data_IF_935148340998
#
_entry.id   IF_935148340998
#
_cell.length_a   1.000
_cell.length_b   1.000
_cell.length_c   1.000
_cell.angle_alpha   90.00
_cell.angle_beta   90.00
_cell.angle_gamma   90.00
#
_symmetry.space_group_name_H-M   'P 1'
#
loop_
_entity.id
_entity.type
_entity.pdbx_description
1 polymer ?
#
# COMPACT_ATOMS: atom_id res chain seq x y z
N UNK A 1 3.21 34.51 0.06
CA UNK A 1 2.31 32.90 0.22
C UNK A 1 2.64 31.95 1.49
N UNK A 2 1.44 32.42 2.57
CA UNK A 2 1.39 31.42 3.51
C UNK A 2 1.55 29.97 2.85
N UNK A 3 1.61 28.78 3.46
CA UNK A 3 1.56 27.62 3.37
C UNK A 3 1.01 27.01 3.70
N UNK A 4 -0.03 26.50 2.61
CA UNK A 4 -1.50 25.61 2.68
C UNK A 4 -1.84 25.03 3.74
N UNK A 5 -3.06 25.27 5.18
CA UNK A 5 -3.00 24.66 6.08
C UNK A 5 -3.86 23.37 5.92
N UNK A 6 -3.13 22.38 6.56
CA UNK A 6 -3.26 21.00 6.00
C UNK A 6 -4.52 20.70 7.11
N UNK A 7 -5.27 20.67 6.74
CA UNK A 7 -6.69 20.15 7.69
C UNK A 7 -6.63 19.13 8.06
N UNK A 8 -6.27 18.66 9.01
CA UNK A 8 -5.85 17.57 10.24
C UNK A 8 -7.45 17.33 10.61
N UNK A 9 -8.30 16.39 10.20
CA UNK A 9 -9.75 16.07 9.90
C UNK A 9 -9.27 15.06 11.24
N UNK A 10 -8.67 15.37 12.13
CA UNK A 10 -8.57 14.55 13.66
C UNK A 10 -9.69 14.80 14.52
N UNK A 11 -10.70 14.15 14.54
CA UNK A 11 -11.41 13.64 15.66
C UNK A 11 -11.12 13.31 16.84
N UNK A 12 -10.43 13.53 17.88
CA UNK A 12 -9.52 13.05 18.78
C UNK A 12 -9.90 11.79 18.89
N UNK A 13 -9.39 10.21 18.32
CA UNK A 13 -9.50 8.52 19.08
C UNK A 13 -8.97 9.34 20.40
N UNK A 14 -10.08 8.92 21.23
CA UNK A 14 -9.58 8.45 22.57
C UNK A 14 -7.75 7.15 22.40
N UNK A 15 -7.01 7.78 23.16
CA UNK A 15 -5.58 6.83 22.74
C UNK A 15 -5.86 5.49 23.23
N UNK A 16 -5.48 4.47 22.88
CA UNK A 16 -6.13 2.76 23.21
C UNK A 16 -4.27 2.99 24.27
N UNK A 17 -4.27 2.38 24.96
CA UNK A 17 -3.42 1.84 26.24
C UNK A 17 -3.65 0.14 27.03
N UNK A 18 -2.61 -0.38 26.59
CA UNK A 18 -2.82 -1.97 27.12
C UNK A 18 -1.77 -1.81 28.52
N UNK A 19 -1.84 -2.36 29.83
CA UNK A 19 -1.25 -2.64 30.78
C UNK A 19 -0.93 -4.13 31.04
N UNK A 20 0.23 -4.32 31.47
CA UNK A 20 0.51 -6.30 31.04
C UNK A 20 1.13 -6.22 32.86
N UNK A 21 0.45 -6.26 33.61
CA UNK A 21 0.75 -6.58 35.23
C UNK A 21 -0.03 -7.94 35.33
N UNK A 22 0.18 -8.38 36.66
CA UNK A 22 0.16 -10.21 37.08
C UNK A 22 -0.91 -9.46 38.46
N UNK A 23 -0.91 -8.04 38.86
CA UNK A 23 -1.47 -7.80 40.06
C UNK A 23 -2.71 -6.65 39.49
N UNK A 24 -4.01 -7.29 39.18
CA UNK A 24 -5.11 -7.13 39.14
C UNK A 24 -5.67 -5.83 39.84
N UNK A 25 -4.93 -5.09 41.15
CA UNK A 25 -4.62 -4.33 42.01
C UNK A 25 -4.44 -2.83 41.17
N UNK A 26 -3.56 -2.73 41.12
CA UNK A 26 -2.58 -1.95 40.35
C UNK A 26 -3.49 -1.48 38.92
N UNK A 27 -3.92 -2.34 37.76
CA UNK A 27 -4.59 -2.48 36.82
C UNK A 27 -5.39 -1.16 37.01
N UNK A 28 -6.85 -2.29 37.87
CA UNK A 28 -7.49 -1.21 38.41
C UNK A 28 -7.51 0.32 38.78
N UNK A 29 -6.36 0.34 39.62
CA UNK A 29 -6.32 1.13 40.12
C UNK A 29 -5.90 2.68 39.01
N UNK A 30 -5.18 2.22 38.04
CA UNK A 30 -4.71 3.02 36.61
C UNK A 30 -5.67 3.11 35.77
N UNK A 31 -6.79 2.11 35.82
CA UNK A 31 -7.89 2.63 35.03
C UNK A 31 -8.99 3.45 35.34
N UNK A 32 -9.03 3.22 36.81
CA UNK A 32 -10.20 4.64 37.58
C UNK A 32 -9.35 5.54 37.48
N UNK A 33 -8.28 6.31 37.52
CA UNK A 33 -7.72 7.16 37.28
C UNK A 33 -7.32 7.95 36.05
N UNK A 34 -7.39 7.18 34.88
CA UNK A 34 -6.97 7.62 33.59
C UNK A 34 -8.39 7.33 32.60
N UNK A 35 -9.46 6.91 32.82
CA UNK A 35 -10.72 6.74 32.59
C UNK A 35 -11.17 8.20 31.37
N UNK A 36 -11.06 9.28 31.71
CA UNK A 36 -11.53 10.07 30.82
C UNK A 36 -10.42 10.67 29.62
N UNK A 37 -8.92 9.99 29.76
CA UNK A 37 -7.76 10.53 28.87
C UNK A 37 -7.62 9.30 27.84
N UNK A 38 -7.59 7.97 28.38
CA UNK A 38 -7.27 6.97 27.67
C UNK A 38 -8.24 5.60 27.66
N UNK A 39 -8.44 4.76 26.88
CA UNK A 39 -9.06 3.82 26.55
C UNK A 39 -7.63 2.23 27.36
N UNK A 40 -7.76 1.95 28.33
CA UNK A 40 -7.19 0.94 28.84
C UNK A 40 -7.59 -0.79 28.58
N UNK A 41 -7.17 -0.83 27.67
CA UNK A 41 -6.91 -2.64 27.93
C UNK A 41 -6.37 -3.09 29.10
N UNK A 42 -5.94 -4.54 29.33
CA UNK A 42 -5.16 -5.10 30.70
C UNK A 42 -5.07 -6.60 29.99
N UNK A 43 -3.96 -6.96 30.46
CA UNK A 43 -3.80 -8.45 30.35
C UNK A 43 -2.78 -8.89 31.62
N UNK A 44 -2.78 -10.08 31.97
CA UNK A 44 -2.07 -10.85 33.12
C UNK A 44 -0.77 -10.99 32.61
N UNK A 45 -0.57 -11.71 31.26
CA UNK A 45 0.78 -12.44 31.31
C UNK A 45 1.35 -11.45 29.53
N UNK A 46 2.19 -11.77 28.62
CA UNK A 46 2.97 -11.17 27.92
C UNK A 46 2.04 -12.05 26.96
N UNK A 47 2.06 -13.55 27.30
CA UNK A 47 1.05 -14.35 25.97
C UNK A 47 0.00 -13.91 25.89
N UNK A 48 -0.99 -13.28 26.79
CA UNK A 48 -2.48 -12.89 26.52
C UNK A 48 -1.98 -11.37 26.00
N UNK A 49 -1.21 -10.80 26.27
CA UNK A 49 -0.82 -9.13 25.89
C UNK A 49 -0.71 -9.26 24.09
N UNK A 50 -0.27 -10.30 24.04
CA UNK A 50 0.71 -10.23 22.61
C UNK A 50 -1.00 -11.00 21.64
N UNK A 51 -1.77 -11.58 22.10
CA UNK A 51 -3.14 -11.78 21.54
C UNK A 51 -4.00 -10.36 21.67
N UNK A 52 -3.71 -9.91 22.41
CA UNK A 52 -5.21 -8.52 22.15
C UNK A 52 -4.37 -7.80 21.49
N UNK A 53 -2.80 -7.63 21.39
CA UNK A 53 -2.42 -6.40 20.40
C UNK A 53 -2.98 -7.18 19.10
N UNK A 54 -2.87 -7.89 18.92
CA UNK A 54 -3.25 -9.14 17.26
C UNK A 54 -4.47 -8.98 16.82
N UNK A 55 -5.75 -8.80 18.00
CA UNK A 55 -6.66 -9.07 17.77
C UNK A 55 -7.56 -7.19 17.95
N UNK A 56 -6.93 -6.53 19.08
CA UNK A 56 -7.80 -5.41 19.05
C UNK A 56 -6.46 -3.99 18.94
N UNK A 57 -5.75 -4.09 18.53
CA UNK A 57 -4.69 -3.20 17.86
C UNK A 57 -5.22 -2.24 17.23
N UNK A 58 -4.59 -0.73 16.84
CA UNK A 58 -3.62 -0.89 17.13
C UNK A 58 -3.38 0.19 18.84
N UNK A 59 -2.39 -0.51 19.59
CA UNK A 59 -2.12 0.28 20.92
C UNK A 59 -0.99 1.79 20.83
N UNK A 60 -1.70 2.70 21.56
CA UNK A 60 -0.26 3.83 21.35
C UNK A 60 0.66 3.55 22.26
N UNK A 61 0.09 3.47 23.19
CA UNK A 61 1.36 2.75 24.54
C UNK A 61 0.99 1.61 25.13
N UNK A 62 2.01 0.15 25.18
CA UNK A 62 1.86 -0.33 26.38
C UNK A 62 2.89 -0.77 27.17
N UNK A 63 2.33 -0.38 28.84
CA UNK A 63 3.36 -0.65 29.77
C UNK A 63 2.96 -2.11 30.35
N UNK A 64 4.51 -2.29 30.43
CA UNK A 64 4.63 -4.20 31.36
C UNK A 64 5.22 -4.16 32.35
N UNK A 65 4.64 -4.87 33.63
CA UNK A 65 5.76 -5.12 34.34
C UNK A 65 6.91 -5.91 34.22
N UNK A 66 8.09 -5.59 34.69
CA UNK A 66 9.26 -6.44 34.45
C UNK A 66 9.34 -8.02 34.72
N UNK A 67 8.72 -8.31 36.05
CA UNK A 67 8.40 -9.75 36.56
C UNK A 67 6.91 -9.97 36.62
N UNK A 68 6.59 -10.93 35.92
CA UNK A 68 5.29 -11.71 35.19
C UNK A 68 5.89 -12.96 35.14
N UNK A 69 5.23 -13.66 36.20
CA UNK A 69 4.93 -15.01 35.66
C UNK A 69 5.13 -15.97 34.76
N UNK A 70 6.20 -16.70 33.96
CA UNK A 70 6.52 -17.09 32.74
C UNK A 70 6.80 -15.77 31.73
N UNK A 71 6.79 -15.27 30.80
CA UNK A 71 7.36 -14.49 30.04
C UNK A 71 7.87 -12.90 30.86
N UNK A 72 8.87 -12.47 30.60
CA UNK A 72 9.10 -11.21 31.36
C UNK A 72 9.30 -10.04 30.86
N UNK A 73 8.83 -8.97 31.09
CA UNK A 73 8.51 -7.81 30.50
C UNK A 73 9.72 -7.35 28.95
N UNK A 74 10.95 -7.69 29.23
CA UNK A 74 11.97 -7.59 28.09
C UNK A 74 11.90 -8.63 27.38
N UNK A 75 11.12 -9.62 27.43
CA UNK A 75 11.07 -10.53 26.38
C UNK A 75 9.70 -10.69 25.57
N UNK A 76 8.73 -9.91 26.12
CA UNK A 76 7.44 -9.69 25.81
C UNK A 76 7.51 -8.09 25.13
N UNK A 77 8.07 -7.36 24.89
CA UNK A 77 8.36 -5.98 24.52
C UNK A 77 9.63 -6.21 23.85
N UNK A 78 10.22 -6.76 23.58
CA UNK A 78 11.12 -7.49 22.36
C UNK A 78 9.95 -8.13 21.44
N UNK A 79 8.72 -9.32 21.46
CA UNK A 79 7.90 -9.59 20.36
C UNK A 79 7.24 -8.56 20.18
N UNK A 80 6.27 -8.06 21.37
CA UNK A 80 6.08 -6.55 20.68
C UNK A 80 6.62 -5.85 19.95
N UNK A 81 7.67 -5.33 19.89
CA UNK A 81 8.88 -4.82 18.81
C UNK A 81 8.58 -5.20 17.05
N UNK A 82 8.41 -6.06 17.01
CA UNK A 82 8.09 -7.00 15.95
C UNK A 82 6.22 -7.03 15.19
N UNK A 83 5.79 -7.14 16.30
CA UNK A 83 4.26 -7.18 16.15
C UNK A 83 3.68 -5.63 16.01
N UNK A 84 3.94 -4.86 16.38
CA UNK A 84 3.94 -3.15 16.32
C UNK A 84 4.94 -2.66 16.65
N UNK A 85 5.82 -2.29 16.06
CA UNK A 85 6.69 -1.71 15.45
C UNK A 85 6.49 -0.04 16.38
N UNK A 86 5.74 0.74 16.05
CA UNK A 86 5.22 2.29 16.43
C UNK A 86 4.53 2.24 17.50
N UNK A 87 4.43 1.30 17.99
CA UNK A 87 3.81 1.28 19.40
C UNK A 87 4.60 1.57 20.70
N UNK A 88 4.80 2.98 21.66
CA UNK A 88 5.36 3.00 22.05
C UNK A 88 5.45 2.59 23.35
N UNK A 89 6.76 1.62 23.58
CA UNK A 89 6.93 1.24 24.77
C UNK A 89 7.34 1.52 26.24
N UNK A 90 6.83 0.40 27.23
CA UNK A 90 7.36 1.34 28.66
C UNK A 90 7.15 0.12 29.28
N UNK A 91 7.97 0.03 30.23
CA UNK A 91 8.15 -0.35 31.66
C UNK A 91 7.67 -0.24 33.18
N UNK A 92 7.28 -1.01 33.98
CA UNK A 92 7.19 -0.86 35.42
C UNK A 92 8.11 -1.82 35.79
N UNK A 93 9.16 -1.18 36.90
CA UNK A 93 10.12 -2.04 37.25
C UNK A 93 10.32 -1.68 39.01
N UNK A 94 11.06 -2.84 39.43
CA UNK A 94 10.86 -2.71 41.01
C UNK A 94 12.50 -1.98 40.91
N UNK A 95 12.52 -1.24 42.17
CA UNK A 95 14.21 -1.38 43.08
C UNK A 95 15.62 -2.16 42.10
N UNK A 96 15.38 -3.65 42.50
CA UNK A 96 16.07 -4.49 42.72
C UNK A 96 16.57 -4.79 40.83
N UNK A 97 15.18 -4.77 39.69
CA UNK A 97 15.65 -4.92 38.43
C UNK A 97 16.14 -3.79 37.83
N UNK A 98 15.93 -2.63 38.31
CA UNK A 98 16.56 -1.48 37.52
C UNK A 98 18.01 -1.87 36.86
N UNK A 99 18.74 -2.15 37.33
CA UNK A 99 20.28 -2.58 36.30
C UNK A 99 20.43 -3.60 35.51
N UNK A 100 19.63 -4.31 35.83
CA UNK A 100 19.42 -5.88 34.78
C UNK A 100 18.21 -4.87 33.70
N UNK A 101 17.79 -4.59 33.97
CA UNK A 101 16.62 -3.77 32.93
C UNK A 101 17.52 -3.41 31.82
N UNK A 102 18.50 -2.08 32.55
CA UNK A 102 19.21 -1.30 31.58
C UNK A 102 19.98 -1.80 29.96
N UNK A 103 21.01 -3.20 31.03
CA UNK A 103 21.74 -3.98 29.86
C UNK A 103 20.93 -4.76 29.32
N UNK A 104 19.38 -5.40 29.39
CA UNK A 104 18.88 -6.04 28.04
C UNK A 104 17.99 -4.73 27.65
N UNK A 105 18.01 -3.45 27.76
CA UNK A 105 17.19 -2.80 27.30
C UNK A 105 17.20 -2.37 25.40
N UNK A 106 18.65 -2.53 25.10
CA UNK A 106 19.03 -2.15 23.46
C UNK A 106 18.24 -2.92 22.46
N UNK A 107 17.74 -4.11 22.95
CA UNK A 107 16.87 -5.11 22.04
C UNK A 107 15.37 -4.88 21.67
N UNK A 108 14.91 -3.66 22.74
CA UNK A 108 13.28 -3.65 23.07
C UNK A 108 12.72 -2.43 22.97
N UNK A 109 13.74 -1.70 22.54
CA UNK A 109 13.67 0.26 22.61
C UNK A 109 12.39 0.55 23.11
N UNK A 110 12.79 0.38 25.06
CA UNK A 110 11.83 1.17 25.23
C UNK A 110 12.10 2.74 26.14
N UNK A 111 11.08 3.33 25.68
CA UNK A 111 10.80 4.71 25.67
C UNK A 111 11.02 5.35 27.33
N UNK A 112 10.61 4.20 28.18
CA UNK A 112 10.21 5.15 29.79
C UNK A 112 10.37 3.38 30.41
N UNK A 113 11.24 3.85 31.97
CA UNK A 113 11.09 3.04 32.85
C UNK A 113 10.23 4.05 34.27
N UNK A 114 9.50 3.14 34.81
CA UNK A 114 8.27 3.59 35.74
C UNK A 114 8.62 2.84 36.88
N UNK A 115 9.25 3.38 37.93
CA UNK A 115 9.70 2.83 39.00
C UNK A 115 8.66 2.60 40.46
N UNK A 116 8.27 1.05 40.54
CA UNK A 116 7.40 0.63 41.93
C UNK A 116 8.07 0.78 43.16
N UNK A 117 7.09 1.31 43.89
CA UNK A 117 5.63 1.90 43.70
C UNK A 117 5.71 3.28 43.12
N UNK A 118 4.48 3.24 42.21
CA UNK A 118 4.13 4.79 41.55
C UNK A 118 2.98 4.86 41.38
N UNK A 119 3.00 6.05 42.07
CA UNK A 119 1.44 7.00 42.24
C UNK A 119 0.73 7.68 41.26
N UNK A 120 -0.12 8.23 40.91
CA UNK A 120 -1.16 8.96 39.79
C UNK A 120 -0.36 9.62 38.87
N UNK A 121 0.98 10.59 40.14
CA UNK A 121 1.74 11.52 40.13
C UNK A 121 2.57 11.40 39.32
N UNK A 122 3.11 9.88 39.11
CA UNK A 122 3.89 9.23 37.77
C UNK A 122 3.88 8.94 36.80
N UNK A 123 2.62 8.14 37.13
CA UNK A 123 2.24 7.29 36.01
C UNK A 123 0.99 8.03 34.85
N UNK A 124 0.48 9.35 34.91
CA UNK A 124 -0.25 10.04 34.43
C UNK A 124 0.68 10.74 33.42
N UNK A 125 1.25 11.62 33.74
CA UNK A 125 2.47 12.45 33.11
C UNK A 125 3.35 11.20 32.32
N UNK A 126 3.93 10.15 32.87
CA UNK A 126 4.78 8.94 31.76
C UNK A 126 4.02 8.48 31.06
N UNK A 127 2.53 7.82 30.76
CA UNK A 127 1.44 7.91 29.91
C UNK A 127 1.12 8.79 28.73
N UNK A 128 1.19 10.26 29.11
CA UNK A 128 0.87 11.32 28.26
C UNK A 128 2.03 11.45 27.82
N UNK A 129 3.54 11.64 28.24
CA UNK A 129 4.30 11.49 27.36
C UNK A 129 4.70 10.43 26.73
N UNK A 130 4.11 8.94 26.98
CA UNK A 130 3.85 8.13 25.67
C UNK A 130 3.27 8.34 24.59
N UNK A 131 1.74 8.32 25.02
CA UNK A 131 0.81 8.96 23.84
C UNK A 131 1.42 9.38 22.94
N UNK A 132 2.51 10.63 23.56
CA UNK A 132 3.04 12.24 22.59
C UNK A 132 4.05 11.56 21.91
N UNK A 133 5.03 10.31 22.27
CA UNK A 133 6.14 9.85 21.75
C UNK A 133 5.43 9.13 20.58
N UNK A 134 4.06 8.56 20.67
CA UNK A 134 3.78 7.67 19.48
C UNK A 134 2.92 8.50 18.71
N UNK A 135 2.31 9.49 18.97
CA UNK A 135 2.07 10.31 18.20
C UNK A 135 3.38 10.87 17.39
N UNK A 136 4.61 11.56 17.57
CA UNK A 136 5.61 11.35 16.81
C UNK A 136 6.01 10.40 16.31
N UNK A 137 5.81 9.59 16.43
CA UNK A 137 6.50 8.25 15.38
C UNK A 137 5.80 8.01 14.22
N UNK A 138 4.39 8.29 14.60
CA UNK A 138 3.77 8.00 13.58
C UNK A 138 3.50 9.13 12.53
N UNK A 139 3.54 10.56 12.88
CA UNK A 139 3.35 11.49 11.84
C UNK A 139 4.65 11.58 11.19
N UNK A 140 5.88 10.61 11.97
CA UNK A 140 7.08 10.57 11.15
C UNK A 140 7.20 9.44 10.28
N UNK A 141 6.34 8.36 10.28
CA UNK A 141 6.19 7.00 9.32
C UNK A 141 5.25 7.38 8.32
N UNK A 142 4.19 8.75 8.57
CA UNK A 142 2.92 9.00 7.90
C UNK A 142 4.14 9.50 6.90
N UNK A 143 4.97 11.00 7.11
CA UNK A 143 5.76 11.92 6.86
C UNK A 143 6.35 11.22 5.39
N UNK A 144 7.25 9.65 6.03
CA UNK A 144 8.04 9.08 5.27
C UNK A 144 7.98 8.36 4.42
N UNK A 145 6.34 7.58 4.76
CA UNK A 145 5.16 6.92 3.53
C UNK A 145 5.16 7.99 2.48
N UNK A 146 4.54 9.30 2.86
CA UNK A 146 4.02 10.23 1.63
C UNK A 146 5.23 10.55 1.31
N UNK A 147 6.05 11.45 0.97
CA UNK A 147 7.66 11.58 0.53
C UNK A 147 7.84 10.27 -0.17
N UNK A 148 7.89 9.02 0.18
CA UNK A 148 8.43 8.13 -0.60
C UNK A 148 7.63 7.75 -1.70
N UNK A 149 6.31 7.77 -1.22
CA UNK A 149 5.02 7.47 -2.45
C UNK A 149 5.44 8.97 -3.53
N UNK A 150 5.48 9.97 -3.25
CA UNK A 150 5.27 11.05 -3.90
C UNK A 150 6.80 11.37 -5.07
N UNK A 151 7.98 10.64 -4.35
CA UNK A 151 9.12 10.02 -5.29
C UNK A 151 8.79 9.02 -6.10
N UNK A 152 8.64 8.49 -6.07
CA UNK A 152 7.86 7.08 -6.90
C UNK A 152 7.07 7.87 -8.04
N UNK A 153 5.73 8.14 -7.78
CA UNK A 153 5.17 8.49 -8.54
C UNK A 153 5.50 9.87 -9.48
N UNK A 154 6.54 10.75 -8.96
CA UNK A 154 7.52 11.73 -9.71
C UNK A 154 8.30 10.92 -11.00
N UNK A 155 8.83 9.82 -10.05
CA UNK A 155 10.00 8.70 -11.40
C UNK A 155 9.14 8.24 -12.17
N UNK A 156 8.27 7.85 -11.85
CA UNK A 156 7.02 7.13 -12.73
C UNK A 156 6.12 7.79 -13.53
N UNK A 157 5.83 9.32 -13.52
CA UNK A 157 5.78 10.21 -14.20
C UNK A 157 6.61 10.59 -15.69
N UNK A 158 8.04 10.63 -15.45
CA UNK A 158 9.08 11.03 -16.02
C UNK A 158 9.34 9.87 -16.91
N UNK A 159 9.49 8.31 -16.42
CA UNK A 159 9.61 7.11 -16.78
C UNK A 159 8.55 7.23 -18.30
N UNK A 160 7.09 7.32 -17.29
CA UNK A 160 5.79 7.42 -18.41
C UNK A 160 6.38 8.04 -20.06
N UNK A 161 7.17 9.30 -19.64
CA UNK A 161 7.43 10.57 -21.07
C UNK A 161 8.79 9.68 -21.72
N UNK A 162 9.35 8.81 -21.04
CA UNK A 162 10.53 8.07 -21.68
C UNK A 162 10.40 6.82 -22.28
N UNK A 163 9.21 6.37 -21.85
CA UNK A 163 8.57 5.06 -22.72
C UNK A 163 7.18 5.07 -22.39
N UNK A 164 6.65 5.44 -23.18
CA UNK A 164 5.07 5.46 -22.67
C UNK A 164 4.02 4.48 -22.99
N UNK A 165 4.25 3.50 -23.92
CA UNK A 165 3.86 2.11 -24.05
C UNK A 165 3.90 1.50 -22.26
N UNK A 166 5.46 0.97 -22.05
CA UNK A 166 5.64 0.42 -20.96
C UNK A 166 4.45 1.08 -19.74
N UNK A 167 4.36 2.01 -19.79
CA UNK A 167 4.05 2.94 -18.42
C UNK A 167 3.16 3.31 -18.59
N UNK A 168 1.76 3.35 -20.11
CA UNK A 168 0.62 3.28 -19.74
C UNK A 168 0.14 2.01 -19.30
N UNK A 169 0.74 0.99 -19.57
CA UNK A 169 0.34 -0.41 -18.91
C UNK A 169 0.47 -0.21 -17.38
N UNK A 170 1.32 0.34 -16.89
CA UNK A 170 1.22 0.64 -15.57
C UNK A 170 0.49 1.05 -14.71
N UNK A 171 0.25 2.59 -15.32
CA UNK A 171 -1.60 2.88 -15.29
C UNK A 171 -2.39 1.77 -15.25
N UNK A 172 -2.84 1.37 -16.37
CA UNK A 172 -3.79 0.41 -16.43
C UNK A 172 -3.83 -0.51 -15.11
N UNK A 173 -2.90 -1.22 -14.93
CA UNK A 173 -2.49 -2.41 -13.95
C UNK A 173 -2.77 -1.41 -12.76
N UNK A 174 -2.41 -0.48 -12.14
CA UNK A 174 -2.04 -0.22 -10.68
C UNK A 174 -3.96 1.18 -10.81
N UNK A 175 -4.68 1.29 -11.37
CA UNK A 175 -5.84 1.88 -11.06
C UNK A 175 -7.00 0.48 -11.16
N UNK A 176 -6.68 -1.03 -11.80
CA UNK A 176 -7.75 -2.11 -12.03
C UNK A 176 -7.07 -2.48 -10.40
N UNK A 177 -5.85 -2.48 -9.96
CA UNK A 177 -5.64 -2.95 -8.47
C UNK A 177 -6.08 -1.98 -7.65
N UNK A 178 -5.96 -0.73 -7.82
CA UNK A 178 -6.83 0.14 -6.89
C UNK A 178 -7.95 -0.15 -7.05
N UNK A 179 -8.92 -0.02 -7.56
CA UNK A 179 -10.43 -0.28 -7.71
C UNK A 179 -10.59 -2.02 -6.76
N UNK A 180 -9.75 -3.05 -7.47
CA UNK A 180 -10.10 -4.23 -6.36
C UNK A 180 -9.82 -4.12 -5.38
N UNK A 181 -9.18 -3.70 -5.04
CA UNK A 181 -8.42 -3.52 -3.52
C UNK A 181 -9.17 -2.57 -2.50
N UNK A 182 -9.82 -1.44 -2.99
CA UNK A 182 -10.69 -1.05 -2.84
C UNK A 182 -12.19 -1.61 -2.47
N UNK A 183 -12.94 -2.43 -3.22
CA UNK A 183 -13.83 -3.53 -2.95
C UNK A 183 -13.76 -4.42 -2.23
N UNK A 184 -12.28 -4.75 -1.92
CA UNK A 184 -12.21 -5.47 -0.77
C UNK A 184 -11.96 -5.24 0.14
N UNK A 185 -12.25 -4.07 0.34
CA UNK A 185 -11.98 -3.00 1.93
C UNK A 185 -10.82 -3.38 2.38
N UNK A 186 -9.33 -3.63 1.66
CA UNK A 186 -7.90 -3.63 2.10
C UNK A 186 -7.49 -2.91 2.44
N UNK A 187 -7.07 -2.84 3.80
CA UNK A 187 -6.16 -1.55 4.55
C UNK A 187 -4.60 -1.24 3.65
N UNK A 188 -4.31 -0.02 3.85
CA UNK A 188 -3.04 0.50 2.76
C UNK A 188 -2.83 0.26 1.65
N UNK A 189 -3.93 0.88 1.18
CA UNK A 189 -4.47 0.89 -0.39
C UNK A 189 -2.82 1.00 -1.29
N UNK A 190 -2.38 2.33 -1.22
CA UNK A 190 -0.82 2.84 -1.65
C UNK A 190 -0.15 1.67 -1.84
N UNK A 191 0.04 0.79 -1.11
CA UNK A 191 0.98 -0.43 -1.01
C UNK A 191 0.80 -1.03 -2.10
N UNK A 192 -0.72 -1.43 -2.72
CA UNK A 192 -1.09 -2.48 -4.11
C UNK A 192 -0.68 -1.68 -5.36
N UNK A 193 -1.42 -0.12 -5.09
CA UNK A 193 -0.94 0.65 -6.42
C UNK A 193 0.79 0.59 -6.75
N UNK A 194 1.83 0.86 -5.46
CA UNK A 194 3.32 0.39 -5.18
C UNK A 194 3.44 -0.56 -6.40
N UNK A 195 2.60 -1.88 -5.54
CA UNK A 195 3.19 -3.28 -6.57
C UNK A 195 2.65 -3.08 -7.46
N UNK A 196 1.57 -2.40 -8.35
CA UNK A 196 1.19 -2.19 -9.66
C UNK A 196 2.47 -2.09 -10.79
N UNK A 197 2.39 -0.03 -10.17
CA UNK A 197 3.16 0.35 -11.19
C UNK A 197 4.75 -0.16 -10.86
N UNK A 198 5.28 -0.93 -10.25
CA UNK A 198 6.95 -1.48 -9.76
C UNK A 198 6.73 -3.12 -10.15
N UNK A 199 5.77 -3.30 -10.62
CA UNK A 199 5.93 -4.56 -11.47
C UNK A 199 6.53 -4.57 -12.54
N UNK A 200 6.82 -4.10 -13.44
CA UNK A 200 7.40 -3.65 -14.55
C UNK A 200 8.80 -3.32 -14.59
N UNK A 201 9.09 -2.95 -13.46
CA UNK A 201 10.49 -2.46 -13.30
C UNK A 201 11.79 -3.58 -13.31
N UNK A 202 11.66 -4.70 -13.31
CA UNK A 202 11.97 -6.08 -13.56
C UNK A 202 12.06 -6.35 -14.80
N UNK A 203 11.20 -5.74 -16.15
CA UNK A 203 11.13 -5.82 -17.42
C UNK A 203 12.28 -5.22 -18.01
N UNK A 204 13.31 -4.32 -17.45
CA UNK A 204 13.98 -3.62 -17.84
C UNK A 204 15.51 -4.60 -18.54
N UNK A 205 15.40 -5.87 -17.95
CA UNK A 205 16.46 -6.85 -18.65
C UNK A 205 15.91 -7.66 -19.29
N UNK A 206 15.10 -7.23 -20.07
CA UNK A 206 14.07 -8.53 -20.73
C UNK A 206 14.26 -7.51 -21.98
N UNK A 207 15.07 -8.67 -23.32
CA UNK A 207 15.40 -7.81 -24.39
C UNK A 207 13.63 -7.70 -24.98
N UNK A 208 13.68 -6.71 -25.76
CA UNK A 208 12.19 -6.19 -27.04
C UNK A 208 11.36 -7.45 -27.31
N UNK A 209 12.15 -8.13 -27.99
CA UNK A 209 12.07 -8.92 -28.82
C UNK A 209 11.66 -10.31 -27.92
N UNK A 210 11.64 -10.51 -26.60
CA UNK A 210 11.11 -11.61 -25.86
C UNK A 210 9.67 -11.35 -25.56
N UNK A 211 9.54 -9.89 -24.72
CA UNK A 211 8.95 -9.01 -24.43
C UNK A 211 7.34 -9.38 -25.61
N UNK A 212 7.99 -8.62 -26.40
CA UNK A 212 7.09 -8.42 -27.90
C UNK A 212 5.99 -10.17 -27.95
N UNK A 213 6.88 -11.25 -27.93
CA UNK A 213 6.17 -12.24 -27.68
C UNK A 213 5.72 -13.00 -26.80
N UNK A 214 5.30 -12.12 -25.88
CA UNK A 214 4.58 -12.07 -24.41
C UNK A 214 3.57 -11.65 -24.57
N UNK A 215 3.92 -10.27 -24.87
CA UNK A 215 2.14 -9.69 -25.44
C UNK A 215 1.60 -10.33 -25.96
N UNK A 216 2.20 -10.63 -27.28
CA UNK A 216 1.56 -11.67 -28.49
C UNK A 216 0.82 -12.98 -28.05
N UNK A 217 0.57 -13.16 -26.57
CA UNK A 217 1.14 -14.65 -26.62
C UNK A 217 1.63 -15.79 -27.28
N UNK A 218 2.49 -15.50 -28.54
CA UNK A 218 3.57 -16.67 -29.07
C UNK A 218 4.49 -17.08 -27.84
N UNK A 219 4.40 -18.54 -28.39
CA UNK A 219 5.82 -19.60 -27.86
C UNK A 219 7.15 -18.97 -27.64
N UNK A 220 7.36 -19.17 -26.39
CA UNK A 220 8.62 -18.34 -25.31
C UNK A 220 9.41 -19.95 -26.12
N UNK A 221 11.18 -19.65 -26.29
CA UNK A 221 11.56 -21.29 -26.02
C UNK A 221 11.98 -21.37 -24.60
N UNK A 222 12.54 -22.39 -24.43
CA UNK A 222 12.64 -22.65 -23.30
C UNK A 222 13.81 -21.74 -22.18
N UNK A 223 14.71 -20.95 -22.79
CA UNK A 223 15.60 -20.31 -22.14
C UNK A 223 15.09 -18.88 -22.27
N UNK A 224 14.34 -18.38 -23.39
CA UNK A 224 13.17 -17.83 -23.09
C UNK A 224 12.42 -16.78 -22.05
N UNK A 225 11.64 -18.46 -21.85
CA UNK A 225 10.39 -18.62 -20.32
C UNK A 225 11.43 -18.33 -19.66
N UNK A 226 12.80 -19.04 -19.13
CA UNK A 226 13.21 -19.07 -17.74
C UNK A 226 13.79 -17.40 -17.92
N UNK A 227 14.51 -16.21 -18.66
CA UNK A 227 15.09 -15.38 -18.45
C UNK A 227 13.41 -14.29 -17.83
N UNK A 228 12.51 -14.48 -18.76
CA UNK A 228 11.23 -13.76 -18.31
C UNK A 228 10.71 -14.27 -17.14
N UNK A 229 11.04 -15.63 -16.64
CA UNK A 229 10.23 -15.65 -15.41
C UNK A 229 11.37 -15.30 -13.72
N UNK A 230 12.44 -14.65 -14.33
CA UNK A 230 13.76 -14.09 -13.56
C UNK A 230 13.23 -12.42 -13.43
N UNK A 231 12.94 -11.59 -14.03
CA UNK A 231 11.65 -10.38 -13.61
C UNK A 231 11.08 -10.19 -12.74
N UNK A 232 10.30 -11.11 -12.35
CA UNK A 232 9.89 -10.34 -10.77
C UNK A 232 10.72 -10.36 -9.60
N UNK A 233 11.45 -11.24 -9.91
CA UNK A 233 12.87 -11.36 -9.12
C UNK A 233 14.19 -10.48 -8.41
N UNK A 234 13.89 -9.61 -9.57
CA UNK A 234 14.86 -8.94 -10.36
C UNK A 234 14.53 -7.72 -9.61
N UNK A 235 12.92 -7.36 -10.02
CA UNK A 235 12.12 -6.24 -9.20
C UNK A 235 12.18 -6.56 -7.55
N UNK A 236 11.73 -7.53 -7.19
CA UNK A 236 11.77 -8.00 -5.62
C UNK A 236 13.65 -7.41 -5.28
N UNK A 237 14.48 -7.70 -5.83
CA UNK A 237 15.83 -7.39 -5.49
C UNK A 237 16.33 -5.96 -5.76
N UNK A 238 15.84 -4.85 -6.41
CA UNK A 238 15.72 -3.96 -6.41
C UNK A 238 14.97 -3.13 -5.31
N UNK A 239 13.75 -3.47 -5.15
CA UNK A 239 12.56 -3.17 -4.10
C UNK A 239 13.57 -3.26 -2.90
N UNK A 240 13.50 -4.34 -2.45
CA UNK A 240 14.08 -4.73 -1.19
C UNK A 240 15.11 -3.62 -0.35
N UNK A 241 15.70 -3.42 -0.93
CA UNK A 241 17.06 -2.57 -0.89
C UNK A 241 16.44 -0.65 -0.49
N UNK A 242 15.29 -0.89 -0.49
CA UNK A 242 14.19 0.50 0.14
C UNK A 242 13.49 -0.06 1.25
N UNK A 243 13.87 0.96 2.01
CA UNK A 243 13.18 0.60 3.91
C UNK A 243 12.06 0.54 3.55
N UNK A 244 10.86 -0.03 4.09
CA UNK A 244 9.55 -0.54 4.48
C UNK A 244 8.68 -0.50 2.41
N UNK A 245 9.73 -1.26 1.70
CA UNK A 245 8.95 -1.60 0.81
C UNK A 245 8.63 -3.68 0.66
N UNK A 246 9.36 -3.93 2.13
CA UNK A 246 9.52 -5.44 1.42
C UNK A 246 7.94 -6.00 1.84
N UNK A 247 7.25 -5.95 1.67
CA UNK A 247 6.08 -6.04 1.55
C UNK A 247 5.33 -5.81 0.38
N UNK A 248 5.74 -4.64 -0.62
CA UNK A 248 5.40 -4.42 -1.77
C UNK A 248 6.37 -5.38 -2.85
N UNK A 249 7.58 -5.32 -2.31
CA UNK A 249 8.81 -6.62 -3.28
C UNK A 249 8.14 -7.94 -2.98
N UNK A 250 7.78 -8.30 -1.96
CA UNK A 250 7.07 -9.73 -2.12
C UNK A 250 5.82 -9.80 -2.43
N UNK A 251 5.11 -9.24 -3.32
CA UNK A 251 3.53 -8.59 -4.08
C UNK A 251 4.37 -9.34 -5.49
N UNK A 252 5.75 -8.32 -5.56
CA UNK A 252 5.71 -8.60 -6.84
C UNK A 252 6.36 -9.68 -7.41
N UNK A 253 7.47 -10.26 -6.27
CA UNK A 253 8.38 -11.07 -6.55
C UNK A 253 7.24 -12.41 -7.30
N UNK A 254 6.15 -12.30 -6.66
CA UNK A 254 4.85 -13.88 -6.55
C UNK A 254 3.95 -13.07 -7.44
N UNK A 255 4.16 -12.13 -8.65
CA UNK A 255 3.25 -11.81 -9.64
C UNK A 255 2.87 -12.81 -10.80
N UNK A 256 3.72 -13.68 -10.68
CA UNK A 256 3.64 -14.70 -11.95
C UNK A 256 2.84 -16.38 -11.01
N UNK A 257 3.11 -16.20 -9.90
CA UNK A 257 2.31 -17.38 -9.34
C UNK A 257 0.91 -17.38 -9.58
N UNK A 258 0.59 -18.82 -9.71
CA UNK A 258 -1.16 -19.29 -9.84
C UNK A 258 -1.87 -19.68 -8.52
N UNK A 259 -2.85 -19.35 -8.33
CA UNK A 259 -3.87 -19.94 -7.36
C UNK A 259 -3.68 -21.22 -6.61
N UNK A 260 -3.07 -21.89 -7.55
CA UNK A 260 -3.33 -23.69 -7.45
C UNK A 260 -1.94 -24.25 -7.04
N UNK A 261 -0.78 -22.79 -7.02
CA UNK A 261 0.88 -22.80 -6.63
C UNK A 261 1.60 -23.28 -7.94
N UNK A 262 0.84 -23.30 -8.60
CA UNK A 262 1.90 -22.90 -10.62
C UNK A 262 2.51 -22.06 -10.67
N UNK A 263 2.97 -21.54 -11.62
CA UNK A 263 3.55 -20.58 -12.11
C UNK A 263 5.36 -20.30 -11.07
N UNK A 264 5.69 -19.07 -11.03
CA UNK A 264 7.06 -18.48 -10.64
C UNK A 264 6.33 -17.52 -9.53
N UNK A 265 7.51 -17.47 -8.53
CA UNK A 265 8.43 -18.86 -8.25
C UNK A 265 8.21 -19.92 -8.24
N UNK A 266 8.71 -21.17 -8.21
CA UNK A 266 9.32 -22.21 -7.65
C UNK A 266 9.15 -22.70 -6.43
N UNK A 267 8.42 -22.19 -5.22
CA UNK A 267 8.38 -22.34 -3.75
C UNK A 267 8.08 -22.92 -3.62
N UNK A 268 6.07 -23.45 -4.16
CA UNK A 268 5.63 -24.25 -3.50
C UNK A 268 4.11 -23.74 -3.15
N UNK A 269 4.39 -22.39 -2.76
CA UNK A 269 3.28 -21.28 -2.11
C UNK A 269 2.27 -21.64 -2.93
N UNK A 270 0.95 -21.98 -2.74
CA UNK A 270 -0.68 -21.45 -2.47
C UNK A 270 -1.49 -21.29 -2.16
N UNK A 271 -2.76 -20.52 -2.85
CA UNK A 271 -3.46 -20.28 -1.75
C UNK A 271 -3.22 -19.02 -1.02
N UNK A 272 -4.00 -18.93 -0.33
CA UNK A 272 -3.66 -17.75 0.52
C UNK A 272 -2.08 -17.47 1.12
N UNK A 273 -1.41 -18.37 1.02
CA UNK A 273 0.45 -18.34 1.23
C UNK A 273 0.59 -17.40 0.24
N UNK A 274 0.29 -17.32 -0.64
CA UNK A 274 0.10 -15.39 -2.18
C UNK A 274 0.31 -14.55 -1.43
N UNK A 275 0.88 -13.59 -1.71
CA UNK A 275 0.57 -12.22 -0.54
C UNK A 275 -0.78 -11.89 -1.69
N UNK A 276 -1.98 -11.33 -0.48
CA UNK A 276 -3.11 -11.14 -1.45
C UNK A 276 -2.80 -9.96 -2.52
N UNK A 277 -1.88 -8.83 -2.73
CA UNK A 277 -1.44 -8.15 -3.75
C UNK A 277 -0.80 -8.92 -5.21
N UNK A 278 -0.17 -9.66 -4.70
CA UNK A 278 0.19 -11.02 -5.89
C UNK A 278 -0.82 -11.62 -6.41
N UNK A 279 -1.76 -11.96 -5.96
CA UNK A 279 -3.25 -12.67 -6.24
C UNK A 279 -3.97 -11.09 -7.58
N UNK A 280 -4.02 -9.99 -6.50
CA UNK A 280 -5.12 -9.24 -7.49
C UNK A 280 -3.91 -8.45 -8.95
N UNK A 281 -2.72 -8.67 -8.66
CA UNK A 281 -1.71 -8.54 -9.62
C UNK A 281 -1.72 -9.05 -10.73
N UNK A 282 -1.72 -10.57 -10.05
CA UNK A 282 -1.81 -11.32 -11.77
C UNK A 282 -2.94 -11.34 -12.45
N UNK A 283 -3.91 -11.08 -11.70
CA UNK A 283 -5.66 -11.44 -12.65
C UNK A 283 -5.26 -9.76 -13.32
N UNK A 284 -4.86 -8.57 -12.70
CA UNK A 284 -5.14 -7.00 -13.58
C UNK A 284 -3.26 -7.58 -14.61
N UNK A 285 -2.75 -8.31 -14.02
CA UNK A 285 -1.63 -8.37 -15.73
C UNK A 285 -2.08 -9.18 -16.27
N UNK A 286 -2.68 -10.54 -16.36
CA UNK A 286 -3.76 -10.89 -17.16
C UNK A 286 -4.42 -10.52 -18.16
N UNK A 287 -5.61 -9.46 -17.38
CA UNK A 287 -6.46 -9.03 -17.99
C UNK A 287 -5.82 -7.72 -18.98
N UNK A 288 -4.72 -6.97 -18.45
CA UNK A 288 -4.28 -5.96 -19.70
C UNK A 288 -3.65 -6.59 -20.75
N UNK A 289 -3.33 -7.46 -20.77
CA UNK A 289 -2.28 -8.81 -21.97
C UNK A 289 -3.54 -8.77 -22.52
N UNK A 290 -4.88 -9.21 -21.99
CA UNK A 290 -5.78 -9.74 -23.07
C UNK A 290 -6.33 -8.40 -24.08
N UNK A 291 -6.34 -6.53 -22.81
CA UNK A 291 -6.78 -6.12 -23.66
C UNK A 291 -6.06 -4.98 -24.73
N UNK A 292 -4.63 -5.29 -24.34
CA UNK A 292 -3.48 -5.17 -25.24
C UNK A 292 -3.83 -5.82 -26.95
N UNK A 293 -4.40 -7.06 -26.30
CA UNK A 293 -4.25 -7.79 -27.88
C UNK A 293 -5.81 -7.75 -28.83
N UNK A 294 -6.62 -6.32 -27.96
CA UNK A 294 -7.44 -5.72 -28.68
C UNK A 294 -8.77 -6.96 -28.45
N UNK A 295 -9.04 -8.04 -27.25
CA UNK A 295 -9.92 -8.69 -26.83
C UNK A 295 -10.73 -7.45 -25.85
N UNK A 296 -11.88 -7.64 -26.44
CA UNK A 296 -13.35 -6.93 -25.95
C UNK A 296 -13.04 -6.90 -24.42
N UNK A 297 -13.59 -6.27 -23.17
CA UNK A 297 -13.63 -6.24 -21.77
C UNK A 297 -14.74 -7.18 -21.58
N UNK A 298 -15.65 -8.43 -22.17
CA UNK A 298 -16.49 -8.65 -21.69
C UNK A 298 -16.27 -10.26 -22.05
N UNK A 299 -15.58 -10.52 -23.37
CA UNK A 299 -14.87 -11.48 -24.14
C UNK A 299 -13.20 -11.76 -22.78
N UNK A 300 -12.68 -10.83 -22.76
CA UNK A 300 -11.54 -10.78 -21.56
C UNK A 300 -12.07 -11.18 -20.21
N UNK A 301 -12.47 -10.95 -19.78
CA UNK A 301 -13.50 -11.59 -18.03
C UNK A 301 -13.78 -12.89 -18.25
N UNK A 302 -14.51 -13.09 -19.83
CA UNK A 302 -14.75 -14.67 -19.86
C UNK A 302 -13.57 -15.67 -20.10
N UNK A 303 -12.92 -14.97 -20.96
CA UNK A 303 -11.61 -15.50 -20.96
C UNK A 303 -10.31 -15.72 -19.76
N UNK A 304 -10.62 -15.37 -19.02
CA UNK A 304 -10.30 -15.11 -17.05
C UNK A 304 -10.59 -16.41 -16.35
N UNK A 305 -11.86 -16.50 -16.60
CA UNK A 305 -12.70 -17.41 -15.58
C UNK A 305 -12.83 -18.53 -15.83
N UNK A 306 -12.26 -18.60 -17.15
CA UNK A 306 -12.00 -20.11 -18.11
C UNK A 306 -11.24 -21.08 -17.42
N UNK A 307 -10.06 -20.23 -17.02
CA UNK A 307 -8.89 -20.77 -16.40
C UNK A 307 -8.71 -21.18 -15.25
N UNK A 308 -8.73 -22.68 -15.05
CA UNK A 308 -9.13 -23.14 -13.37
C UNK A 308 -8.39 -22.99 -13.12
N UNK A 309 -7.81 -22.88 -11.59
CA UNK A 309 -6.79 -22.70 -10.44
C UNK A 309 -5.84 -21.91 -11.32
N UNK A 310 -5.66 -20.94 -11.72
CA UNK A 310 -4.86 -19.21 -11.73
C UNK A 310 -5.34 -18.89 -10.84
N UNK A 311 -6.48 -18.25 -10.57
CA UNK A 311 -6.79 -17.02 -9.76
C UNK A 311 -7.93 -17.38 -8.67
N UNK A 312 -7.51 -16.67 -7.44
CA UNK A 312 -8.67 -16.97 -6.22
C UNK A 312 -9.90 -16.55 -6.71
N UNK A 313 -10.85 -17.05 -6.61
CA UNK A 313 -12.25 -17.07 -7.00
C UNK A 313 -12.72 -15.67 -6.51
N UNK A 314 -12.54 -15.67 -4.78
CA UNK A 314 -13.08 -14.54 -4.49
C UNK A 314 -12.59 -12.78 -4.94
N UNK A 315 -11.33 -12.73 -5.31
CA UNK A 315 -10.44 -12.00 -5.99
C UNK A 315 -11.31 -11.94 -7.53
N UNK A 316 -11.29 -12.75 -8.11
CA UNK A 316 -11.35 -13.07 -9.72
C UNK A 316 -13.20 -11.81 -9.41
N UNK A 317 -14.41 -12.30 -8.70
CA UNK A 317 -15.42 -11.68 -8.47
C UNK A 317 -15.27 -10.86 -8.24
N UNK A 318 -14.48 -10.32 -7.34
CA UNK A 318 -14.58 -8.96 -7.21
C UNK A 318 -13.93 -7.97 -8.09
N UNK A 319 -12.76 -8.70 -8.68
CA UNK A 319 -12.11 -7.28 -10.09
C UNK A 319 -13.45 -7.50 -10.74
N UNK A 320 -13.89 -9.18 -11.68
CA UNK A 320 -15.32 -8.58 -12.19
C UNK A 320 -16.19 -7.46 -11.90
N UNK A 321 -16.41 -7.23 -10.73
CA UNK A 321 -17.06 -6.41 -10.26
C UNK A 321 -16.65 -4.83 -10.43
N UNK A 322 -15.64 -4.80 -10.14
CA UNK A 322 -14.93 -3.19 -10.17
C UNK A 322 -14.69 -2.98 -12.10
N UNK A 323 -14.44 -4.13 -12.59
CA UNK A 323 -13.98 -4.46 -14.20
C UNK A 323 -15.83 -3.78 -14.66
N UNK A 324 -16.51 -4.48 -14.15
CA UNK A 324 -17.88 -3.93 -14.68
C UNK A 324 -18.25 -2.68 -14.52
N UNK A 325 -18.14 -1.76 -13.34
CA UNK A 325 -18.02 -0.46 -13.37
C UNK A 325 -16.77 0.02 -13.59
N UNK A 326 -16.39 -0.14 -15.37
CA UNK A 326 -15.99 0.46 -16.08
C UNK A 326 -17.45 1.55 -16.20
N UNK A 327 -16.46 2.75 -15.81
CA UNK A 327 -17.31 4.14 -15.87
C UNK A 327 -17.58 3.94 -16.91
N UNK A 328 -18.74 4.36 -17.88
CA UNK A 328 -18.90 4.95 -18.92
C UNK A 328 -18.19 6.35 -19.41
N UNK A 329 -17.04 6.15 -20.30
CA UNK A 329 -16.40 6.64 -20.39
C UNK A 329 -16.99 7.40 -21.89
N UNK A 330 -17.11 8.35 -21.78
CA UNK A 330 -17.26 8.97 -23.48
C UNK A 330 -16.41 9.52 -23.83
N UNK A 331 -16.50 8.82 -25.10
CA UNK A 331 -15.19 9.64 -25.97
C UNK A 331 -15.73 10.85 -26.38
N UNK A 332 -15.13 11.79 -26.04
CA UNK A 332 -15.04 13.16 -26.55
C UNK A 332 -14.22 13.80 -27.03
N UNK A 333 -14.38 14.79 -27.99
CA UNK A 333 -12.83 15.57 -28.27
C UNK A 333 -12.90 16.53 -27.07
N UNK A 334 -11.89 16.63 -26.64
CA UNK A 334 -11.67 17.67 -25.62
C UNK A 334 -10.09 18.86 -25.93
N UNK A 335 -10.82 19.99 -25.37
CA UNK A 335 -10.04 21.00 -25.70
C UNK A 335 -8.46 20.99 -24.93
N UNK A 336 -7.44 20.99 -24.42
CA UNK A 336 -6.47 20.99 -24.32
C UNK A 336 -6.16 21.84 -22.90
N UNK A 337 -6.67 22.71 -22.96
CA UNK A 337 -7.68 23.26 -21.95
C UNK A 337 -8.62 23.07 -20.79
N UNK A 338 -8.86 21.97 -21.46
CA UNK A 338 -10.32 21.32 -20.84
C UNK A 338 -9.80 20.09 -20.04
N UNK A 339 -8.54 19.24 -20.52
CA UNK A 339 -8.14 17.90 -20.07
C UNK A 339 -8.26 18.59 -18.63
N UNK A 340 -8.67 17.22 -17.97
CA UNK A 340 -8.25 16.96 -16.33
C UNK A 340 -7.45 16.05 -16.35
N UNK A 341 -7.07 15.83 -14.45
CA UNK A 341 -6.38 14.37 -14.50
C UNK A 341 -7.26 13.20 -14.90
N UNK A 342 -7.11 12.06 -14.85
CA UNK A 342 -7.41 11.07 -14.53
C UNK A 342 -9.03 10.45 -15.91
N UNK A 343 -8.79 11.68 -17.22
CA UNK A 343 -8.92 11.69 -18.35
C UNK A 343 -8.01 10.45 -19.15
N UNK A 344 -7.95 9.21 -20.15
CA UNK A 344 -7.45 8.50 -20.83
C UNK A 344 -7.71 9.12 -22.46
N UNK A 345 -5.78 9.47 -22.85
CA UNK A 345 -6.21 9.90 -24.45
C UNK A 345 -7.34 8.34 -24.96
N UNK A 346 -8.23 8.60 -25.77
CA UNK A 346 -8.63 7.91 -26.90
C UNK A 346 -7.93 7.61 -28.38
N UNK A 347 -6.67 8.91 -28.28
CA UNK A 347 -6.12 8.67 -29.65
C UNK A 347 -4.72 8.88 -29.56
N UNK A 348 -3.90 8.30 -30.49
CA UNK A 348 -2.39 8.69 -30.59
C UNK A 348 -2.17 10.42 -30.78
N UNK A 349 -1.51 11.19 -30.09
CA UNK A 349 -1.01 12.32 -30.56
C UNK A 349 0.56 12.59 -31.45
N UNK A 350 0.43 13.14 -32.63
CA UNK A 350 1.50 13.30 -33.29
C UNK A 350 1.49 14.58 -33.69
N UNK A 351 3.06 15.24 -33.92
CA UNK A 351 3.48 16.22 -34.49
C UNK A 351 3.05 16.34 -36.05
N UNK A 352 3.35 17.64 -36.76
CA UNK A 352 2.81 17.68 -38.08
C UNK A 352 3.94 16.79 -38.44
N UNK A 353 5.51 16.34 -38.54
CA UNK A 353 6.19 15.40 -38.88
C UNK A 353 5.93 14.14 -38.81
N UNK A 354 4.67 14.00 -37.98
CA UNK A 354 3.83 12.52 -37.90
C UNK A 354 4.52 11.74 -36.40
N UNK A 355 5.77 12.25 -35.96
CA UNK A 355 6.30 12.10 -34.99
C UNK A 355 5.35 11.64 -33.90
N UNK A 356 5.66 10.50 -33.75
CA UNK A 356 4.57 10.13 -32.02
C UNK A 356 5.00 10.73 -30.98
N UNK A 357 3.93 11.38 -30.25
CA UNK A 357 4.57 12.75 -28.88
C UNK A 357 3.93 11.63 -27.61
N UNK A 358 3.09 10.93 -28.05
CA UNK A 358 1.63 10.61 -26.57
C UNK A 358 1.03 9.56 -27.05
N UNK A 359 1.10 7.73 -27.06
CA UNK A 359 0.50 7.26 -27.39
C UNK A 359 -0.92 7.43 -27.06
N UNK A 360 -1.80 6.51 -27.97
CA UNK A 360 -3.81 5.93 -27.09
C UNK A 360 -2.82 5.13 -25.92
N UNK A 361 -4.54 5.79 -25.01
CA UNK A 361 -4.31 4.72 -23.47
C UNK A 361 -4.07 5.76 -22.88
N UNK A 362 -2.98 6.56 -22.57
CA UNK A 362 -2.32 7.09 -21.57
C UNK A 362 -3.15 8.00 -20.64
N UNK A 363 -3.06 8.18 -19.39
CA UNK A 363 -3.75 8.62 -18.49
C UNK A 363 -3.08 9.81 -18.11
N UNK A 364 -4.13 11.07 -18.58
CA UNK A 364 -3.83 12.05 -18.37
C UNK A 364 -3.17 12.63 -16.87
N UNK A 365 -1.46 13.29 -16.87
CA UNK A 365 -1.28 13.85 -15.40
C UNK A 365 -1.34 15.04 -15.72
N UNK A 366 -1.00 16.15 -14.61
CA UNK A 366 -0.87 17.42 -14.86
C UNK A 366 0.41 17.74 -15.67
N UNK A 367 1.41 16.62 -15.40
CA UNK A 367 2.83 16.82 -16.35
C UNK A 367 2.20 16.30 -17.85
N UNK A 368 1.85 15.53 -18.02
CA UNK A 368 0.99 15.35 -19.65
C UNK A 368 0.60 16.42 -19.97
N UNK A 369 -1.02 16.81 -19.75
CA UNK A 369 -1.05 17.99 -20.28
C UNK A 369 -0.15 19.05 -20.36
N UNK A 370 0.87 19.34 -19.36
CA UNK A 370 1.34 20.65 -19.28
C UNK A 370 2.24 20.42 -21.00
N UNK A 371 2.61 19.40 -20.59
CA UNK A 371 3.58 19.10 -22.47
C UNK A 371 2.52 18.88 -23.53
N UNK A 372 1.22 18.50 -23.28
CA UNK A 372 0.80 18.25 -24.81
C UNK A 372 0.33 19.80 -24.89
N UNK A 373 -0.14 20.60 -23.93
CA UNK A 373 -0.18 22.13 -23.76
C UNK A 373 0.97 22.92 -24.67
N UNK A 374 2.58 22.67 -24.08
CA UNK A 374 3.74 22.66 -24.74
C UNK A 374 4.40 22.59 -26.29
N UNK A 375 3.49 21.53 -26.48
CA UNK A 375 4.04 20.78 -27.89
C UNK A 375 2.77 21.39 -28.99
N UNK A 376 1.37 22.04 -28.29
CA UNK A 376 0.53 22.87 -29.19
C UNK A 376 1.45 24.29 -29.37
N UNK A 377 2.17 24.96 -28.33
CA UNK A 377 2.55 26.07 -28.79
C UNK A 377 3.56 26.61 -29.25
N UNK A 378 4.54 25.44 -29.22
CA UNK A 378 5.93 24.93 -30.31
C UNK A 378 6.18 24.13 -31.48
N UNK A 379 5.28 23.31 -31.81
CA UNK A 379 5.68 21.81 -32.44
C UNK A 379 4.03 21.71 -33.25
N UNK A 380 2.97 22.81 -33.20
CA UNK A 380 1.74 22.56 -33.71
C UNK A 380 0.94 21.45 -33.85
N UNK A 381 0.37 20.99 -32.41
CA UNK A 381 -0.19 19.68 -32.22
C UNK A 381 -1.45 20.51 -32.54
N UNK A 382 -2.86 19.76 -32.52
CA UNK A 382 -4.39 20.04 -32.96
C UNK A 382 -5.03 20.32 -31.36
N UNK A 383 -5.19 21.28 -31.23
CA UNK A 383 -5.71 22.13 -30.18
C UNK A 383 -6.57 21.12 -29.17
N UNK A 384 -7.11 20.38 -29.88
CA UNK A 384 -8.25 19.56 -29.61
C UNK A 384 -7.26 17.48 -29.31
N UNK A 385 -7.83 16.63 -28.46
CA UNK A 385 -7.48 15.82 -28.80
C UNK A 385 -9.06 14.93 -27.91
N UNK A 386 -9.25 13.53 -28.78
CA UNK A 386 -10.11 13.01 -28.63
C UNK A 386 -9.76 12.00 -26.84
N UNK A 387 -10.45 11.86 -26.54
CA UNK A 387 -10.13 11.40 -24.76
C UNK A 387 -11.51 10.83 -24.37
N UNK A 388 -11.57 9.84 -23.37
CA UNK A 388 -11.96 8.86 -22.72
C UNK A 388 -12.26 9.80 -21.54
N UNK A 389 -13.90 10.35 -21.32
CA UNK A 389 -14.36 10.90 -20.08
C UNK A 389 -14.75 10.75 -19.05
N UNK A 390 -14.28 10.15 -17.88
CA UNK A 390 -15.23 9.70 -17.05
C UNK A 390 -16.88 11.02 -16.55
N UNK A 391 -18.20 9.57 -17.09
CA UNK A 391 -19.21 9.89 -16.56
C UNK A 391 -19.54 10.73 -15.12
N UNK A 392 -18.33 10.12 -13.98
CA UNK A 392 -18.89 10.46 -12.63
C UNK A 392 -17.06 11.03 -12.62
N UNK A 393 -17.16 11.42 -11.67
CA UNK A 393 -15.41 12.05 -11.31
C UNK A 393 -15.25 10.57 -10.09
N UNK A 394 -13.83 10.82 -10.57
CA UNK A 394 -13.07 9.36 -9.81
C UNK A 394 -13.41 9.60 -8.03
N UNK A 395 -13.59 8.47 -7.82
CA UNK A 395 -13.76 8.27 -6.43
C UNK A 395 -13.20 8.91 -5.36
N UNK A 396 -11.88 9.73 -5.93
CA UNK A 396 -11.22 10.82 -5.03
C UNK A 396 -12.53 11.57 -4.30
N UNK A 397 -13.38 12.12 -4.82
CA UNK A 397 -14.02 13.09 -4.76
C UNK A 397 -15.10 12.39 -3.06
N UNK A 398 -15.58 11.25 -3.65
CA UNK A 398 -16.48 10.16 -3.04
C UNK A 398 -15.44 9.62 -1.86
N UNK A 399 -14.59 9.45 -1.85
CA UNK A 399 -13.55 8.93 -1.14
C UNK A 399 -13.54 10.15 0.40
N UNK A 400 -13.05 11.68 -0.28
CA UNK A 400 -13.18 12.56 0.37
C UNK A 400 -14.66 12.92 1.30
N UNK A 401 -16.03 12.43 0.47
CA UNK A 401 -16.87 13.23 1.24
C UNK A 401 -17.66 11.87 2.01
N UNK A 402 -17.38 10.74 1.49
CA UNK A 402 -17.59 9.16 2.23
C UNK A 402 -16.81 9.46 3.58
N UNK A 403 -16.06 9.84 3.94
CA UNK A 403 -14.93 9.71 4.99
C UNK A 403 -15.52 11.14 6.06
N UNK A 404 -16.47 12.25 5.47
CA UNK A 404 -17.27 13.16 5.99
C UNK A 404 -19.14 12.53 6.24
N UNK A 405 -19.14 12.16 5.58
CA UNK A 405 -21.15 11.48 5.46
C UNK A 405 -21.36 10.12 6.93
N UNK A 406 -20.38 9.74 7.16
CA UNK A 406 -20.82 8.89 8.24
C UNK A 406 -20.70 9.38 9.75
N UNK A 407 -20.29 10.89 9.51
CA UNK A 407 -20.99 11.50 11.45
C UNK A 407 -21.75 12.56 10.57
N UNK A 408 -23.09 12.27 10.72
CA UNK A 408 -24.64 13.05 10.99
C UNK A 408 -25.52 12.46 12.22
#
# INVERSE_FOLDING_TARGET
MEPPATAMNDTPTIPKILIVDDKLSLIQGIKRNVRNEFEIEAALSGEEALEIVSQKGPFAVVVSDMQMGGMNGVEFLGKLRKLAPDTTRMMLTGNADMRTAIDSVNDGHIFRFIEKPCGPEIYIPALRAGVEQYRLVMAQTELLKDTLNGCIRVLGEILSLLNPEAFSRASRIQRSVKLTAAQLDLPDIWMYEMAAILSQIGCVIIPETIMQKVHMDESLTKDEYELFAQHPLIAFDLLRKIPRMEEVARMVASQEKLFDGGGCPRDGKKGDEIPIGSRILRIALDYDALIGRGIDHAEAVKQLSLREGWYDPAILESFHQTCVIEVTYIEQRVHLDDLKPYMLLAQEVRDTEGTLLVPKGLETTPLLISRLKNFHKMRNINEHVQALVPETQPLESELAEAGTAKKS
#
